data_IF_866698862533
#
_entry.id   IF_866698862533
#
_cell.length_a   1.000
_cell.length_b   1.000
_cell.length_c   1.000
_cell.angle_alpha   90.00
_cell.angle_beta   90.00
_cell.angle_gamma   90.00
#
_symmetry.space_group_name_H-M   'P 1'
#
loop_
_entity.id
_entity.type
_entity.pdbx_description
1 polymer ?
#
# COMPACT_ATOMS: atom_id res chain seq x y z
N UNK A 1 15.78 -19.89 18.75
CA UNK A 1 15.24 -21.10 18.14
C UNK A 1 14.58 -20.48 17.19
N UNK A 2 15.17 -20.15 15.94
CA UNK A 2 14.34 -19.92 14.62
C UNK A 2 13.23 -20.77 14.37
N UNK A 3 11.98 -20.50 14.29
CA UNK A 3 10.91 -20.98 13.78
C UNK A 3 11.20 -21.22 11.61
N UNK A 4 11.50 -22.12 11.11
CA UNK A 4 11.80 -21.70 9.88
C UNK A 4 10.44 -21.69 8.96
N UNK A 5 10.78 -20.49 8.46
CA UNK A 5 9.46 -20.50 7.45
C UNK A 5 9.62 -21.19 6.37
N UNK A 6 9.62 -22.53 6.10
CA UNK A 6 10.13 -23.01 4.79
C UNK A 6 9.07 -23.86 4.30
N UNK A 7 7.82 -23.64 4.67
CA UNK A 7 6.55 -24.95 4.32
C UNK A 7 5.69 -23.85 3.42
N UNK A 8 5.94 -23.25 2.79
CA UNK A 8 5.01 -22.61 1.37
C UNK A 8 5.54 -22.92 0.02
N UNK A 9 6.71 -23.41 -0.20
CA UNK A 9 7.18 -23.96 -1.45
C UNK A 9 7.19 -25.62 -1.99
N UNK A 10 5.97 -25.44 -3.49
CA UNK A 10 6.22 -27.28 -3.37
C UNK A 10 7.27 -27.49 -3.87
N UNK A 11 8.23 -28.48 -3.40
CA UNK A 11 9.29 -29.42 -3.60
C UNK A 11 9.16 -29.84 -5.21
N UNK A 12 9.92 -29.22 -6.06
CA UNK A 12 9.94 -29.70 -7.46
C UNK A 12 11.75 -29.49 -7.71
N UNK A 13 12.28 -30.45 -8.29
CA UNK A 13 13.35 -30.89 -8.52
C UNK A 13 13.79 -29.67 -9.81
N UNK A 14 13.61 -28.47 -10.47
CA UNK A 14 14.55 -28.14 -11.89
C UNK A 14 14.89 -26.53 -11.08
N UNK A 15 16.05 -26.43 -11.76
CA UNK A 15 17.23 -25.01 -11.77
C UNK A 15 16.16 -24.12 -12.26
N UNK A 16 16.37 -22.97 -11.46
CA UNK A 16 15.90 -21.19 -11.55
C UNK A 16 14.32 -20.99 -11.42
N UNK A 17 13.38 -22.04 -11.44
CA UNK A 17 12.04 -21.67 -11.49
C UNK A 17 11.81 -20.64 -9.86
N UNK A 18 12.79 -19.60 -9.97
CA UNK A 18 12.19 -18.20 -8.75
C UNK A 18 10.87 -17.44 -8.95
N UNK A 19 9.75 -18.15 -9.01
CA UNK A 19 8.25 -17.31 -9.14
C UNK A 19 8.79 -15.90 -8.64
N UNK A 20 8.82 -14.98 -9.68
CA UNK A 20 9.08 -13.56 -9.13
C UNK A 20 8.10 -12.90 -8.87
N UNK A 21 8.76 -13.08 -7.45
CA UNK A 21 7.62 -12.31 -5.96
C UNK A 21 7.01 -10.72 -6.23
N UNK A 22 5.97 -10.53 -6.58
CA UNK A 22 5.89 -9.08 -6.58
C UNK A 22 5.59 -8.35 -5.69
N UNK A 23 5.55 -7.12 -5.14
CA UNK A 23 5.52 -6.09 -4.56
C UNK A 23 4.55 -5.18 -4.61
N UNK A 24 3.13 -4.83 -4.15
CA UNK A 24 2.47 -3.71 -4.67
C UNK A 24 2.03 -3.33 -3.72
N UNK A 25 2.11 -1.52 -3.63
CA UNK A 25 1.11 -0.65 -2.53
C UNK A 25 -0.17 -0.64 -3.80
N UNK A 26 -0.77 -0.56 -3.35
CA UNK A 26 -2.36 0.13 -3.53
C UNK A 26 -2.76 1.59 -2.50
N UNK A 27 -3.16 2.69 -3.09
CA UNK A 27 -4.02 3.83 -2.97
C UNK A 27 -5.18 4.02 -3.71
N UNK A 28 -6.10 4.13 -3.18
CA UNK A 28 -7.47 4.03 -4.08
C UNK A 28 -8.04 5.60 -3.09
N UNK A 29 -7.65 6.58 -4.26
CA UNK A 29 -8.83 7.66 -3.53
C UNK A 29 -10.10 7.89 -4.08
N UNK A 30 -11.62 8.13 -3.25
CA UNK A 30 -12.65 8.13 -3.62
C UNK A 30 -13.15 9.97 -3.94
N UNK A 31 -13.89 10.87 -4.37
CA UNK A 31 -13.95 11.85 -4.24
C UNK A 31 -15.31 12.02 -4.52
N UNK A 32 -15.96 12.31 -3.40
CA UNK A 32 -17.48 12.54 -3.42
C UNK A 32 -17.85 13.40 -3.53
N UNK A 33 -17.28 14.76 -3.46
CA UNK A 33 -17.73 16.08 -4.05
C UNK A 33 -16.26 16.98 -3.71
N UNK A 34 -16.61 18.35 -4.02
CA UNK A 34 -15.31 18.84 -4.54
C UNK A 34 -13.96 18.96 -3.07
N UNK A 35 -14.85 18.43 -1.90
CA UNK A 35 -14.18 19.15 -0.69
C UNK A 35 -13.83 17.93 0.25
N UNK A 36 -14.75 16.90 -0.49
CA UNK A 36 -14.55 15.25 0.25
C UNK A 36 -13.84 13.92 -0.47
N UNK A 37 -12.83 13.66 0.36
CA UNK A 37 -12.53 12.20 -0.40
C UNK A 37 -12.43 11.17 1.04
N UNK A 38 -12.16 10.46 0.51
CA UNK A 38 -12.26 8.82 0.90
C UNK A 38 -10.38 8.30 0.43
N UNK A 39 -9.66 7.60 1.40
CA UNK A 39 -8.34 7.40 1.07
C UNK A 39 -8.55 5.48 1.73
N UNK A 40 -7.89 4.72 0.72
CA UNK A 40 -8.17 3.27 0.98
C UNK A 40 -6.37 2.73 0.90
N UNK A 41 -5.51 2.36 1.14
CA UNK A 41 -4.35 1.82 1.17
C UNK A 41 -4.24 0.58 1.17
N UNK A 42 -3.13 0.01 1.27
CA UNK A 42 -2.96 -1.69 0.90
C UNK A 42 -1.56 -2.03 0.39
N UNK A 43 -0.90 -3.06 1.02
CA UNK A 43 0.51 -3.76 0.05
C UNK A 43 -0.13 -4.90 0.09
N UNK A 44 0.33 -5.38 -0.54
CA UNK A 44 0.20 -7.43 -1.10
C UNK A 44 1.47 -7.51 -1.52
N UNK A 45 1.64 -8.86 -1.45
CA UNK A 45 2.86 -9.50 -1.76
C UNK A 45 2.16 -10.54 -2.20
N UNK A 46 2.65 -10.83 -3.83
CA UNK A 46 1.71 -11.33 -4.63
C UNK A 46 0.42 -11.37 -4.61
N UNK A 47 -0.68 -12.39 -4.12
CA UNK A 47 -1.73 -12.66 -3.40
C UNK A 47 -2.14 -12.32 -2.40
N UNK A 48 -1.42 -12.20 -1.32
CA UNK A 48 -1.34 -11.88 0.51
C UNK A 48 -1.42 -10.68 0.54
N UNK A 49 -2.13 -10.39 1.10
CA UNK A 49 -2.34 -8.50 1.41
C UNK A 49 -1.06 -9.13 2.83
N UNK A 50 -0.28 -8.07 3.36
CA UNK A 50 0.76 -8.17 4.14
C UNK A 50 0.86 -6.33 4.98
N UNK A 51 -0.34 -5.54 4.55
CA UNK A 51 -0.09 -4.11 5.43
C UNK A 51 -1.80 -4.18 5.00
N UNK A 52 -2.78 -3.15 5.92
CA UNK A 52 -3.76 -2.16 6.60
C UNK A 52 -2.70 -0.71 6.31
N UNK A 53 -3.80 -0.32 6.29
CA UNK A 53 -3.24 1.40 6.47
C UNK A 53 -4.11 2.10 6.66
N UNK A 54 -3.99 3.24 8.13
CA UNK A 54 -4.68 4.13 7.98
C UNK A 54 -4.70 5.32 7.59
N UNK A 55 -5.67 5.69 7.10
CA UNK A 55 -5.80 6.94 6.41
C UNK A 55 -5.52 8.70 6.86
N UNK A 56 -5.73 8.25 8.28
CA UNK A 56 -6.09 9.84 9.25
C UNK A 56 -4.33 9.79 9.78
N UNK A 57 -4.16 8.62 10.29
CA UNK A 57 -2.31 8.92 11.05
C UNK A 57 -1.62 8.83 10.08
N UNK A 58 -2.05 8.02 8.99
CA UNK A 58 -0.75 7.62 7.44
C UNK A 58 0.25 5.84 8.29
N UNK A 59 -0.12 5.68 9.34
CA UNK A 59 0.73 4.34 9.66
C UNK A 59 0.34 3.47 8.98
N UNK A 60 1.13 2.31 8.86
CA UNK A 60 1.18 1.03 8.30
C UNK A 60 0.38 0.30 9.24
N UNK A 61 -0.19 -0.80 9.18
CA UNK A 61 -0.58 -2.00 10.22
C UNK A 61 -0.04 -3.30 9.38
N UNK A 62 1.18 -3.80 10.17
CA UNK A 62 1.96 -4.69 9.33
C UNK A 62 0.56 -6.55 9.64
N UNK A 63 -0.40 -7.30 9.01
CA UNK A 63 -0.90 -7.91 9.18
C UNK A 63 -0.33 -9.40 9.35
N UNK A 64 1.01 -9.06 8.99
CA UNK A 64 1.57 -10.72 9.42
C UNK A 64 3.14 -10.19 10.48
N UNK A 65 3.23 -11.47 11.03
CA UNK A 65 4.46 -11.30 11.64
C UNK A 65 5.84 -10.54 11.08
N UNK A 66 6.16 -11.23 9.77
CA UNK A 66 7.15 -11.00 8.93
C UNK A 66 6.66 -9.46 7.79
N UNK A 67 5.61 -9.29 7.98
CA UNK A 67 5.40 -8.22 6.81
C UNK A 67 5.92 -6.44 7.22
N UNK A 68 7.10 -6.40 8.33
CA UNK A 68 7.79 -5.39 8.57
C UNK A 68 9.12 -6.13 7.81
N UNK A 69 9.50 -7.39 6.99
CA UNK A 69 10.28 -7.57 6.80
C UNK A 69 12.04 -6.88 7.48
N UNK A 70 12.74 -6.37 6.39
CA UNK A 70 14.02 -5.84 7.20
C UNK A 70 14.34 -4.39 7.54
N UNK A 71 13.06 -3.55 7.24
CA UNK A 71 12.96 -2.11 7.65
C UNK A 71 12.99 -2.26 8.98
N UNK A 72 13.91 -1.18 9.30
CA UNK A 72 14.02 -0.89 10.71
C UNK A 72 12.99 0.25 10.88
N UNK A 73 12.34 0.22 12.08
CA UNK A 73 11.40 0.81 12.23
C UNK A 73 11.75 2.44 12.10
N UNK A 74 12.59 2.99 11.94
CA UNK A 74 13.00 4.28 11.45
C UNK A 74 12.50 4.36 10.21
N UNK A 75 13.12 3.79 9.12
CA UNK A 75 12.68 3.40 7.70
C UNK A 75 10.98 3.59 7.30
N UNK A 76 10.77 2.85 8.28
CA UNK A 76 9.17 2.25 7.94
C UNK A 76 8.50 3.13 8.11
N UNK A 77 8.78 4.18 9.56
CA UNK A 77 8.15 5.75 9.61
C UNK A 77 8.48 6.48 8.64
N UNK A 78 9.81 6.86 7.97
CA UNK A 78 10.14 7.64 6.82
C UNK A 78 8.98 7.27 5.72
N UNK A 79 8.54 6.19 5.19
CA UNK A 79 7.93 5.79 4.36
C UNK A 79 6.51 5.99 5.00
N UNK A 80 6.33 5.54 5.86
CA UNK A 80 4.57 6.16 6.21
C UNK A 80 4.04 7.90 6.22
N UNK A 81 5.13 8.74 6.96
CA UNK A 81 5.37 9.80 6.09
C UNK A 81 5.13 10.04 5.24
N UNK A 82 6.20 9.82 3.82
CA UNK A 82 6.14 9.79 2.72
C UNK A 82 4.85 9.61 1.87
N UNK A 83 4.23 8.62 2.53
CA UNK A 83 2.80 8.37 2.02
C UNK A 83 1.81 8.91 2.12
N UNK A 84 1.61 9.26 3.30
CA UNK A 84 0.68 9.91 4.31
C UNK A 84 0.84 11.57 3.64
N UNK A 85 2.19 11.56 3.44
CA UNK A 85 2.01 13.25 2.47
C UNK A 85 1.39 12.73 1.13
N UNK A 86 1.72 12.32 0.26
CA UNK A 86 1.53 11.93 -0.96
C UNK A 86 0.28 11.44 -0.98
N UNK A 87 -0.99 10.81 -0.49
CA UNK A 87 -2.14 10.52 -0.20
C UNK A 87 -2.95 11.81 0.28
N UNK A 88 -2.45 12.67 1.13
CA UNK A 88 -3.21 14.36 1.21
C UNK A 88 -2.83 14.92 -0.01
N UNK A 89 -1.42 15.03 -0.33
CA UNK A 89 -1.19 16.22 -1.58
C UNK A 89 -1.97 15.91 -2.68
N UNK A 90 -1.87 14.43 -3.41
CA UNK A 90 -1.87 13.79 -5.00
C UNK A 90 -3.66 14.44 -4.86
N UNK A 91 -4.39 14.32 -3.89
CA UNK A 91 -6.19 14.70 -4.59
C UNK A 91 -6.27 15.94 -4.41
N UNK A 92 -5.50 16.69 -3.96
CA UNK A 92 -5.57 17.86 -4.06
C UNK A 92 -5.81 18.63 -5.78
N UNK A 93 -4.72 18.10 -6.40
CA UNK A 93 -4.44 18.22 -7.76
C UNK A 93 -5.72 18.14 -8.71
N UNK A 94 -6.21 17.02 -8.23
CA UNK A 94 -7.42 17.17 -9.44
C UNK A 94 -8.75 17.85 -8.51
N UNK A 95 -8.27 18.41 -7.27
CA UNK A 95 -9.15 19.07 -6.30
C UNK A 95 -9.62 20.43 -7.17
N UNK A 96 -8.14 21.13 -7.53
CA UNK A 96 -7.87 22.32 -8.12
C UNK A 96 -8.37 22.29 -9.37
N UNK A 97 -8.42 21.33 -10.04
CA UNK A 97 -8.38 21.33 -12.02
C UNK A 97 -10.43 20.76 -12.26
N UNK A 98 -11.15 20.16 -10.73
CA UNK A 98 -12.71 19.37 -11.39
C UNK A 98 -12.87 20.49 -12.54
N UNK A 99 -13.04 22.07 -12.27
CA UNK A 99 -13.75 22.65 -13.27
C UNK A 99 -13.02 22.49 -14.73
N UNK A 100 -11.46 23.18 -14.66
CA UNK A 100 -11.12 23.72 -15.72
C UNK A 100 -10.94 21.84 -16.68
N UNK A 101 -10.84 20.70 -16.21
CA UNK A 101 -10.92 19.30 -16.82
C UNK A 101 -12.75 18.79 -17.14
N UNK A 102 -13.15 19.41 -16.44
CA UNK A 102 -15.05 19.30 -16.50
C UNK A 102 -15.09 17.68 -15.59
N UNK A 103 -14.16 17.21 -15.09
CA UNK A 103 -14.62 16.04 -14.28
C UNK A 103 -16.13 16.12 -12.95
N UNK A 104 -16.52 15.43 -13.12
CA UNK A 104 -18.14 15.02 -12.83
C UNK A 104 -17.74 13.93 -11.54
N UNK A 105 -17.95 14.51 -10.19
CA UNK A 105 -18.58 13.72 -9.15
C UNK A 105 -19.80 12.74 -9.27
N UNK A 106 -19.97 11.90 -10.00
CA UNK A 106 -21.02 10.74 -9.94
C UNK A 106 -21.22 10.14 -8.81
N UNK A 107 -22.21 10.35 -8.00
CA UNK A 107 -22.31 9.22 -7.16
C UNK A 107 -24.03 9.09 -7.13
#
# INVERSE_FOLDING_TARGET
QLVLLVVLLPGGDNENDFQETSFQIILTTSFYNDSRTQKLGSAWLDELQTHGWDSDSGNFTCLWPWSKGNFSSKELMEEERSFHTFSIRFPLIFQDHFSEWQLECEF
#
